data_IF_515407349519
#
_entry.id   IF_515407349519
#
_cell.length_a   1.000
_cell.length_b   1.000
_cell.length_c   1.000
_cell.angle_alpha   90.00
_cell.angle_beta   90.00
_cell.angle_gamma   90.00
#
_symmetry.space_group_name_H-M   'P 1'
#
loop_
_entity.id
_entity.type
_entity.pdbx_description
1 polymer ?
#
# COMPACT_ATOMS: atom_id res chain seq x y z
N UNK A 1 -71.97 7.60 -12.67
CA UNK A 1 -70.73 7.87 -12.80
C UNK A 1 -69.57 7.83 -11.20
N UNK A 2 -68.86 7.37 -11.31
CA UNK A 2 -68.70 7.21 -10.32
C UNK A 2 -66.59 7.69 -10.63
N UNK A 3 -65.84 8.63 -10.75
CA UNK A 3 -65.01 9.86 -10.64
C UNK A 3 -63.86 8.61 -10.17
N UNK A 4 -63.01 8.46 -10.77
CA UNK A 4 -61.69 7.75 -9.93
C UNK A 4 -60.14 8.92 -9.74
N UNK A 5 -60.05 9.38 -8.78
CA UNK A 5 -59.26 10.45 -8.32
C UNK A 5 -57.72 9.88 -8.72
N UNK A 6 -56.89 9.70 -9.02
CA UNK A 6 -55.50 9.39 -8.68
C UNK A 6 -54.49 9.87 -8.64
N UNK A 7 -54.15 10.36 -7.21
CA UNK A 7 -53.18 11.35 -7.02
C UNK A 7 -51.38 10.76 -6.96
N UNK A 8 -50.71 11.02 -7.88
CA UNK A 8 -49.43 10.86 -8.70
C UNK A 8 -48.57 11.91 -7.58
N UNK A 9 -47.89 10.73 -6.33
CA UNK A 9 -46.44 11.04 -5.77
C UNK A 9 -45.27 11.27 -6.39
N UNK A 10 -44.65 12.26 -6.92
CA UNK A 10 -43.43 12.64 -7.07
C UNK A 10 -42.64 13.03 -6.17
N UNK A 11 -41.61 11.78 -5.98
CA UNK A 11 -40.89 12.10 -4.64
C UNK A 11 -39.48 12.51 -5.91
N UNK A 12 -38.51 13.46 -4.84
CA UNK A 12 -37.56 13.82 -5.84
C UNK A 12 -36.34 12.36 -5.78
N UNK A 13 -35.66 12.50 -7.06
CA UNK A 13 -34.96 11.64 -7.18
C UNK A 13 -33.36 12.06 -6.69
N UNK A 14 -33.26 11.44 -5.49
CA UNK A 14 -32.00 11.76 -5.50
C UNK A 14 -30.95 10.73 -6.14
N UNK A 15 -29.99 11.83 -7.04
CA UNK A 15 -29.19 11.75 -8.17
C UNK A 15 -28.26 10.47 -7.47
N UNK A 16 -28.20 9.54 -8.21
CA UNK A 16 -26.74 8.15 -7.50
C UNK A 16 -25.76 8.89 -7.81
N UNK A 17 -25.29 8.75 -6.78
CA UNK A 17 -23.68 9.11 -6.77
C UNK A 17 -22.98 7.84 -7.85
N UNK A 18 -22.43 8.13 -8.60
CA UNK A 18 -21.54 7.14 -9.40
C UNK A 18 -21.13 6.45 -8.37
N UNK A 19 -20.74 4.82 -8.46
CA UNK A 19 -19.86 3.96 -7.03
C UNK A 19 -18.91 4.09 -8.19
N UNK A 20 -18.11 4.33 -7.31
CA UNK A 20 -16.51 4.08 -7.75
C UNK A 20 -16.25 2.80 -8.44
N UNK A 21 -15.86 2.86 -10.07
CA UNK A 21 -15.68 2.08 -10.87
C UNK A 21 -14.75 0.76 -10.72
N UNK A 22 -13.51 1.75 -10.64
CA UNK A 22 -12.35 1.25 -10.11
C UNK A 22 -12.24 0.13 -8.67
N UNK A 23 -11.86 -1.36 -8.77
CA UNK A 23 -11.08 -1.75 -7.49
C UNK A 23 -10.42 -0.93 -6.62
N UNK A 24 -10.66 -1.25 -5.02
CA UNK A 24 -10.01 -0.58 -4.42
C UNK A 24 -8.41 -1.04 -4.33
N UNK A 25 -7.15 -0.52 -4.19
CA UNK A 25 -5.99 -0.67 -4.36
C UNK A 25 -5.22 -0.56 -2.86
N UNK A 26 -4.28 -0.91 -2.25
CA UNK A 26 -3.36 -0.48 -1.65
C UNK A 26 -2.28 -0.19 -1.65
N UNK A 27 -1.39 1.03 -1.18
CA UNK A 27 -0.26 1.52 -0.94
C UNK A 27 0.39 0.89 0.16
N UNK A 28 1.53 0.51 0.28
CA UNK A 28 2.31 0.15 1.40
C UNK A 28 3.56 1.29 2.02
N UNK A 29 3.68 1.59 3.56
CA UNK A 29 4.37 2.92 3.68
C UNK A 29 5.22 1.99 4.68
N UNK A 30 6.65 2.06 4.30
CA UNK A 30 7.84 1.83 5.04
C UNK A 30 8.98 2.66 5.62
N UNK A 31 8.35 2.83 7.09
CA UNK A 31 9.22 4.16 7.52
C UNK A 31 10.60 3.54 8.23
N UNK A 32 11.82 4.36 8.24
CA UNK A 32 12.48 3.98 9.07
C UNK A 32 12.95 2.81 9.84
N UNK A 33 13.96 2.36 8.32
CA UNK A 33 14.25 0.72 8.40
C UNK A 33 15.93 0.72 8.86
N UNK A 34 16.45 2.09 9.16
CA UNK A 34 17.51 2.18 9.63
C UNK A 34 17.90 0.76 10.86
N UNK A 35 17.56 0.93 11.95
CA UNK A 35 17.15 -0.13 13.26
C UNK A 35 16.99 -1.41 13.06
N UNK A 36 16.56 -1.89 11.71
CA UNK A 36 16.22 -3.19 11.00
C UNK A 36 17.69 -3.56 9.85
N UNK A 37 17.97 -2.57 9.44
CA UNK A 37 19.08 -2.60 8.23
C UNK A 37 20.42 -2.74 9.80
N UNK A 38 20.92 -2.10 10.62
CA UNK A 38 21.40 -2.58 11.62
C UNK A 38 21.49 -3.52 12.77
N UNK A 39 20.40 -3.74 12.98
CA UNK A 39 20.24 -5.09 14.27
C UNK A 39 18.90 -6.41 14.14
N UNK A 40 17.96 -5.61 13.18
CA UNK A 40 17.36 -6.96 13.05
C UNK A 40 17.03 -7.03 11.52
N UNK A 41 17.74 -7.86 10.76
CA UNK A 41 17.58 -7.83 9.65
C UNK A 41 16.98 -8.60 8.87
N UNK A 42 16.24 -9.99 9.62
CA UNK A 42 15.39 -10.84 9.47
C UNK A 42 14.04 -10.43 9.65
N UNK A 43 13.57 -9.26 10.54
CA UNK A 43 12.47 -8.53 10.35
C UNK A 43 12.10 -7.88 9.13
N UNK A 44 13.07 -6.86 8.57
CA UNK A 44 12.88 -6.56 7.27
C UNK A 44 13.04 -7.55 6.24
N UNK A 45 13.43 -8.39 6.28
CA UNK A 45 12.83 -9.47 5.41
C UNK A 45 11.91 -9.97 5.47
N UNK A 46 11.34 -10.25 6.76
CA UNK A 46 9.75 -10.96 6.83
C UNK A 46 8.67 -9.47 6.15
N UNK A 47 9.47 -8.64 6.67
CA UNK A 47 8.61 -7.30 5.94
C UNK A 47 8.43 -7.50 4.50
N UNK A 48 9.72 -7.12 3.86
CA UNK A 48 8.90 -7.28 2.34
C UNK A 48 8.96 -8.47 2.32
N UNK A 49 9.09 -9.52 2.81
CA UNK A 49 8.20 -10.76 1.86
C UNK A 49 6.72 -11.01 2.17
N UNK A 50 6.20 -10.16 3.33
CA UNK A 50 4.98 -10.29 3.97
C UNK A 50 4.03 -9.36 2.43
N UNK A 51 4.98 -8.54 2.22
CA UNK A 51 4.30 -7.43 1.34
C UNK A 51 4.00 -8.30 -0.02
N UNK A 52 5.33 -9.25 -0.65
CA UNK A 52 5.14 -9.84 -1.60
C UNK A 52 4.24 -10.78 -1.73
N UNK A 53 4.18 -11.45 -0.43
CA UNK A 53 2.79 -12.99 -0.41
C UNK A 53 1.35 -12.08 -0.12
N UNK A 54 1.40 -10.66 0.29
CA UNK A 54 -0.21 -10.00 0.35
C UNK A 54 -0.31 -8.96 -1.14
N UNK A 55 0.54 -9.10 -1.84
CA UNK A 55 0.14 -8.56 -3.20
C UNK A 55 -0.90 -8.91 -3.58
N UNK A 56 -1.21 -9.66 -4.28
CA UNK A 56 -2.42 -10.19 -5.05
C UNK A 56 -3.74 -9.78 -4.20
N UNK A 57 -3.58 -10.32 -3.03
CA UNK A 57 -4.68 -10.60 -1.71
C UNK A 57 -5.43 -9.02 -1.48
N UNK A 58 -4.55 -8.18 -1.18
CA UNK A 58 -4.98 -6.75 -0.47
C UNK A 58 -4.75 -5.93 -1.94
N UNK A 59 -4.14 -6.21 -3.29
CA UNK A 59 -4.42 -5.42 -4.57
C UNK A 59 -2.94 -4.06 -4.04
N UNK A 60 -1.81 -4.73 -3.57
CA UNK A 60 -1.09 -3.97 -2.86
C UNK A 60 -0.65 -3.24 -4.90
N UNK A 61 -0.46 -2.20 -5.04
CA UNK A 61 0.15 -1.72 -6.38
C UNK A 61 1.47 -0.64 -6.08
N UNK A 62 1.62 -0.61 -4.62
CA UNK A 62 3.30 0.35 -4.27
C UNK A 62 3.67 0.35 -3.43
N UNK A 63 4.84 0.10 -2.84
CA UNK A 63 5.41 0.47 -1.89
C UNK A 63 5.93 1.69 -1.56
N UNK A 64 6.10 2.67 -0.96
CA UNK A 64 6.83 3.87 -0.39
C UNK A 64 8.14 3.22 0.91
N UNK A 65 9.25 3.82 0.77
CA UNK A 65 9.82 3.41 1.21
C UNK A 65 10.43 5.06 1.98
N UNK A 66 9.84 5.68 3.27
CA UNK A 66 10.00 7.05 3.42
C UNK A 66 11.15 7.85 3.67
N UNK A 67 12.18 6.96 4.28
CA UNK A 67 13.50 7.57 4.62
C UNK A 67 14.27 6.50 5.26
N UNK A 68 15.79 6.77 5.41
CA UNK A 68 16.40 5.96 7.08
C UNK A 68 16.91 4.79 6.93
N UNK A 69 17.12 4.23 5.46
CA UNK A 69 17.36 2.90 5.70
C UNK A 69 18.45 2.29 6.44
N UNK A 70 19.67 2.91 6.66
CA UNK A 70 20.25 2.37 7.23
C UNK A 70 20.70 3.53 8.54
N UNK A 71 21.31 2.81 9.39
CA UNK A 71 21.63 3.77 10.96
C UNK A 71 22.96 4.00 10.72
N UNK A 72 24.26 3.34 9.97
CA UNK A 72 25.37 4.21 10.12
C UNK A 72 25.72 4.09 8.74
N UNK A 73 25.50 4.92 7.89
CA UNK A 73 25.98 4.92 6.30
C UNK A 73 27.43 4.32 6.26
N UNK A 74 28.29 4.85 6.71
CA UNK A 74 29.53 4.48 6.72
C UNK A 74 29.52 2.63 6.54
N UNK A 75 29.00 2.21 7.39
CA UNK A 75 28.53 0.38 8.10
C UNK A 75 28.08 -0.41 6.49
N UNK A 76 29.21 -0.63 5.45
CA UNK A 76 28.47 -1.48 4.40
C UNK A 76 27.55 -2.57 4.55
N UNK A 77 27.91 -3.61 6.23
CA UNK A 77 26.73 -4.47 6.04
C UNK A 77 25.46 -4.03 6.13
N UNK A 78 25.25 -2.82 6.40
CA UNK A 78 23.39 -2.11 7.02
C UNK A 78 23.10 -2.13 5.68
N UNK A 79 23.53 -1.36 4.44
CA UNK A 79 23.19 -1.36 3.01
C UNK A 79 23.09 -2.65 2.27
N UNK A 80 23.89 -3.80 3.05
CA UNK A 80 23.89 -5.14 2.14
C UNK A 80 22.42 -5.96 2.93
N UNK A 81 22.59 -5.78 3.98
CA UNK A 81 21.21 -5.82 5.09
C UNK A 81 19.53 -5.54 4.38
N UNK A 82 19.54 -4.07 3.90
CA UNK A 82 18.88 -3.58 3.29
C UNK A 82 18.55 -4.08 2.03
N UNK A 83 19.50 -4.15 1.07
CA UNK A 83 19.55 -4.21 -0.35
C UNK A 83 18.45 -5.43 -0.58
N UNK A 84 19.20 -6.65 0.42
CA UNK A 84 18.77 -8.45 0.83
C UNK A 84 17.39 -8.36 1.09
N UNK A 85 16.62 -7.14 1.49
CA UNK A 85 15.40 -7.20 2.59
C UNK A 85 14.65 -6.78 0.80
N UNK A 86 15.06 -5.71 0.56
CA UNK A 86 14.53 -4.65 -0.97
C UNK A 86 14.21 -5.79 -1.81
N UNK A 87 15.11 -6.77 -2.22
CA UNK A 87 15.51 -7.81 -3.64
C UNK A 87 14.15 -8.83 -3.06
N UNK A 88 13.46 -9.33 -2.23
CA UNK A 88 12.25 -9.69 -2.50
C UNK A 88 11.61 -9.03 -2.93
N UNK A 89 10.85 -8.04 -2.96
CA UNK A 89 9.35 -7.18 -3.55
C UNK A 89 10.18 -6.76 -5.02
N UNK A 90 11.73 -6.81 -5.69
CA UNK A 90 12.15 -6.29 -7.12
C UNK A 90 11.74 -6.84 -7.90
N UNK A 91 11.32 -6.45 -8.87
CA UNK A 91 9.81 -7.07 -9.85
C UNK A 91 9.30 -7.56 -9.65
N UNK A 92 8.84 -7.36 -8.50
CA UNK A 92 6.95 -8.02 -8.10
C UNK A 92 6.11 -6.74 -7.13
N UNK A 93 6.49 -5.75 -6.83
CA UNK A 93 5.69 -5.06 -6.46
C UNK A 93 6.97 -3.53 -6.67
N UNK A 94 5.80 -2.81 -7.65
CA UNK A 94 6.84 -1.34 -7.77
C UNK A 94 6.99 -0.69 -6.39
N UNK A 95 8.27 -0.16 -6.49
CA UNK A 95 8.58 0.81 -4.60
C UNK A 95 9.47 1.82 -5.07
N UNK A 96 9.36 3.31 -4.40
CA UNK A 96 10.29 4.21 -4.53
C UNK A 96 10.61 4.12 -3.24
N UNK A 97 12.15 4.66 -3.43
CA UNK A 97 12.73 5.01 -2.43
C UNK A 97 13.13 6.56 -1.45
N UNK A 98 13.40 7.14 -0.72
CA UNK A 98 13.95 8.49 -0.40
C UNK A 98 14.80 8.38 0.39
N UNK A 99 15.97 9.39 0.55
CA UNK A 99 16.74 9.58 1.53
C UNK A 99 15.95 9.99 2.75
N UNK A 100 16.47 10.03 3.90
CA UNK A 100 15.97 10.93 5.26
C UNK A 100 17.00 11.41 6.02
#
# INVERSE_FOLDING_TARGET
MAGLFVVLFVMPGEAAKPEPTDEPFTVVLLPDTQFYSEKYPENYVAQTLWIRERRKQDNIKLAIHLGDIVQTPTKEKEWQNADRAMALIDGVVPYSMAPG
#
